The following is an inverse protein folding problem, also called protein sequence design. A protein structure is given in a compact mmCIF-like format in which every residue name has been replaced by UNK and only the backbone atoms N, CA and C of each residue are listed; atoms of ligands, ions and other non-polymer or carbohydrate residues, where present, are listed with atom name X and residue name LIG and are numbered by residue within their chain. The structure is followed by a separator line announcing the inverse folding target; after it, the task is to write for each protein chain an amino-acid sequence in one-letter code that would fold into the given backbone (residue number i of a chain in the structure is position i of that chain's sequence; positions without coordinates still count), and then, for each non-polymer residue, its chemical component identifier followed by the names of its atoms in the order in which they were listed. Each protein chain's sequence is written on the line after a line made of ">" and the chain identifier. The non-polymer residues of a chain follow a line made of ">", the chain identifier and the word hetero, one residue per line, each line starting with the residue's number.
data_IF_463719808839
#
_entry.id   IF_463719808839
#
_cell.length_a   1.000
_cell.length_b   1.000
_cell.length_c   1.000
_cell.angle_alpha   90.00
_cell.angle_beta   90.00
_cell.angle_gamma   90.00
#
_symmetry.space_group_name_H-M   'P 1'
#
loop_
_entity.id
_entity.type
_entity.pdbx_description
1 polymer ?
#
# COMPACT_ATOMS: atom_id res chain seq x y z
N UNK A 1 -2.38 -41.10 -5.08
CA UNK A 1 -2.37 -39.99 -5.76
C UNK A 1 -0.53 -39.58 -5.65
N UNK A 2 0.92 -38.90 -6.74
CA UNK A 2 1.66 -38.96 -6.41
C UNK A 2 2.53 -37.95 -5.18
N UNK A 3 1.14 -37.13 -4.85
CA UNK A 3 0.92 -35.98 -3.80
C UNK A 3 1.17 -36.48 -2.46
N UNK A 4 0.36 -36.79 -2.32
CA UNK A 4 0.04 -37.45 -1.08
C UNK A 4 0.88 -37.94 0.14
N UNK A 5 1.91 -38.46 -0.54
CA UNK A 5 3.21 -38.42 0.74
C UNK A 5 3.93 -37.51 0.97
N UNK A 6 3.89 -36.40 0.43
CA UNK A 6 4.56 -34.78 0.37
C UNK A 6 4.18 -34.28 1.71
N UNK A 7 5.06 -33.76 2.41
CA UNK A 7 4.15 -32.86 3.75
C UNK A 7 3.63 -31.67 3.26
N UNK A 8 2.66 -31.00 4.00
CA UNK A 8 1.48 -30.62 3.93
C UNK A 8 2.08 -29.09 3.41
N UNK A 9 3.56 -28.50 3.89
CA UNK A 9 3.70 -27.56 3.53
C UNK A 9 4.14 -27.29 2.11
N UNK A 10 4.29 -28.76 1.41
CA UNK A 10 4.48 -28.50 0.06
C UNK A 10 3.04 -28.11 -0.94
N UNK A 11 2.15 -28.38 -0.14
CA UNK A 11 0.37 -28.20 -1.09
C UNK A 11 0.41 -26.35 -1.60
N UNK A 12 -0.21 -26.20 -2.36
CA UNK A 12 -0.16 -25.41 -3.44
C UNK A 12 -0.92 -24.42 -2.01
N UNK A 13 -0.52 -23.07 -1.85
CA UNK A 13 -1.47 -22.02 -1.18
C UNK A 13 -1.48 -22.21 0.31
N UNK A 14 -0.89 -23.64 0.53
CA UNK A 14 -0.49 -23.85 2.47
C UNK A 14 0.57 -22.80 3.13
N UNK A 15 0.42 -21.93 3.37
CA UNK A 15 1.01 -21.11 3.91
C UNK A 15 1.49 -21.43 5.46
N UNK A 16 2.66 -20.78 5.82
CA UNK A 16 3.13 -20.84 7.29
C UNK A 16 1.99 -21.51 8.57
N UNK A 17 1.24 -20.13 8.72
CA UNK A 17 0.03 -20.00 9.73
C UNK A 17 -0.96 -21.32 9.01
N UNK A 18 -1.33 -21.56 8.27
CA UNK A 18 -1.69 -22.97 7.73
C UNK A 18 -1.13 -24.81 8.12
N UNK A 19 -0.58 -24.22 7.85
CA UNK A 19 0.42 -25.59 8.38
C UNK A 19 0.66 -25.56 9.25
N UNK A 20 1.16 -24.76 10.23
CA UNK A 20 1.11 -24.87 11.93
C UNK A 20 -0.38 -24.84 12.62
N UNK A 21 -1.42 -24.91 11.77
CA UNK A 21 -2.68 -25.10 11.87
C UNK A 21 -2.81 -26.06 11.77
N UNK A 22 -2.38 -26.56 10.75
CA UNK A 22 -3.12 -28.08 9.74
C UNK A 22 -2.00 -29.24 11.34
N UNK A 23 -0.53 -29.28 11.32
CA UNK A 23 -0.16 -29.60 12.30
C UNK A 23 -0.69 -29.92 13.57
N UNK A 24 -1.07 -29.03 14.24
CA UNK A 24 -1.88 -29.41 15.28
C UNK A 24 -3.12 -30.22 15.39
N UNK A 25 -3.89 -30.32 14.08
CA UNK A 25 -4.57 -31.36 14.00
C UNK A 25 -3.79 -32.42 13.21
N UNK A 26 -2.74 -32.86 13.88
CA UNK A 26 -2.42 -33.90 13.47
C UNK A 26 -2.09 -34.21 11.77
N UNK A 27 -2.56 -32.94 11.21
CA UNK A 27 -2.37 -33.40 9.39
C UNK A 27 -0.93 -33.20 8.80
N UNK A 28 -0.50 -33.62 8.49
CA UNK A 28 1.21 -33.47 8.44
C UNK A 28 1.68 -33.46 6.87
N UNK A 29 0.94 -34.34 6.25
CA UNK A 29 1.21 -35.24 4.89
C UNK A 29 0.00 -34.00 3.97
N UNK A 30 -0.15 -34.33 2.86
CA UNK A 30 -1.20 -33.56 1.72
C UNK A 30 -2.24 -34.82 2.30
N UNK A 31 -1.99 -36.40 1.59
CA UNK A 31 -3.10 -36.61 1.85
C UNK A 31 -3.65 -37.47 3.29
N UNK A 32 -3.02 -36.95 4.52
CA UNK A 32 -4.22 -36.58 5.68
C UNK A 32 -4.92 -35.70 5.82
N UNK A 33 -4.60 -34.57 4.93
CA UNK A 33 -5.59 -33.66 4.52
C UNK A 33 -6.69 -33.71 3.78
N UNK A 34 -6.45 -34.26 2.43
CA UNK A 34 -7.57 -34.79 1.64
C UNK A 34 -8.30 -36.25 2.10
N UNK A 35 -7.87 -36.90 3.19
CA UNK A 35 -8.79 -37.79 4.08
C UNK A 35 -9.44 -37.17 5.14
N UNK A 36 -9.42 -35.87 5.65
CA UNK A 36 -9.76 -35.34 6.31
C UNK A 36 -11.10 -35.32 6.08
N UNK A 37 -12.44 -35.11 7.29
CA UNK A 37 -13.57 -34.58 7.06
C UNK A 37 -13.16 -32.74 7.02
N UNK A 38 -13.78 -32.31 5.33
CA UNK A 38 -13.64 -31.11 5.23
C UNK A 38 -14.61 -29.64 5.81
N UNK A 39 -15.46 -30.33 6.83
CA UNK A 39 -16.12 -29.57 7.79
C UNK A 39 -15.17 -29.54 9.03
N UNK A 40 -14.48 -30.59 9.63
CA UNK A 40 -13.28 -30.06 10.36
C UNK A 40 -12.30 -28.69 10.49
N UNK A 41 -11.81 -29.05 8.72
CA UNK A 41 -10.89 -28.31 8.33
C UNK A 41 -11.48 -26.53 8.22
N UNK A 42 -12.60 -26.82 7.45
CA UNK A 42 -13.16 -25.22 7.53
C UNK A 42 -13.58 -24.64 9.17
N UNK A 43 -13.39 -25.55 9.88
CA UNK A 43 -13.90 -24.64 11.24
C UNK A 43 -12.52 -24.03 11.74
N UNK A 44 -11.42 -24.18 11.51
CA UNK A 44 -10.04 -23.91 11.95
C UNK A 44 -9.46 -23.14 10.84
N UNK A 45 -9.83 -23.12 9.39
CA UNK A 45 -9.36 -22.58 8.50
C UNK A 45 -10.27 -21.46 7.76
N UNK A 46 -11.53 -21.85 7.79
CA UNK A 46 -12.71 -20.96 7.58
C UNK A 46 -12.57 -21.53 5.67
N UNK A 47 -13.02 -20.81 4.90
CA UNK A 47 -13.03 -21.23 3.42
C UNK A 47 -11.74 -21.21 2.76
N UNK A 48 -10.47 -20.99 3.57
CA UNK A 48 -9.35 -21.03 2.79
C UNK A 48 -8.96 -23.03 3.27
N UNK A 49 -9.62 -23.65 4.22
CA UNK A 49 -9.33 -24.60 4.30
C UNK A 49 -10.08 -25.31 3.41
N UNK A 50 -11.26 -25.18 3.10
CA UNK A 50 -12.04 -25.80 1.86
C UNK A 50 -10.89 -25.90 0.66
N UNK A 51 -10.64 -24.51 0.79
CA UNK A 51 -9.45 -24.37 -0.89
C UNK A 51 -8.27 -25.44 -0.80
N UNK A 52 -7.85 -25.71 0.23
CA UNK A 52 -6.50 -26.40 0.51
C UNK A 52 -6.92 -27.90 0.37
N UNK A 53 -8.05 -28.41 1.14
CA UNK A 53 -8.26 -29.86 0.98
C UNK A 53 -9.12 -29.83 -0.60
N UNK A 54 -9.48 -28.87 -1.40
CA UNK A 54 -10.02 -29.42 -2.72
C UNK A 54 -8.49 -29.38 -3.57
N UNK A 55 -7.64 -28.42 -3.71
CA UNK A 55 -6.11 -29.17 -4.05
C UNK A 55 -5.26 -30.33 -3.31
N UNK A 56 -5.10 -30.47 -2.34
CA UNK A 56 -5.08 -32.31 -1.52
C UNK A 56 -5.69 -33.46 -2.30
N UNK A 57 -6.97 -32.48 -2.57
CA UNK A 57 -7.90 -33.64 -3.76
C UNK A 57 -7.70 -33.38 -5.19
N UNK A 58 -7.15 -33.08 -5.79
CA UNK A 58 -6.42 -32.38 -7.08
C UNK A 58 -8.03 -31.78 -7.78
N UNK A 59 -9.12 -30.81 -6.98
CA UNK A 59 -10.25 -30.10 -7.34
C UNK A 59 -9.73 -28.86 -7.39
N UNK A 60 -9.60 -28.33 -8.72
CA UNK A 60 -9.74 -26.86 -8.60
C UNK A 60 -10.13 -26.55 -9.98
N UNK A 61 -11.44 -25.73 -9.58
CA UNK A 61 -12.82 -25.01 -10.37
C UNK A 61 -12.43 -23.57 -11.37
N UNK A 62 -10.87 -23.49 -10.75
CA UNK A 62 -10.50 -22.31 -11.88
C UNK A 62 -9.89 -21.76 -12.77
N UNK A 63 -11.06 -21.30 -13.44
CA UNK A 63 -10.67 -21.16 -15.16
C UNK A 63 -9.47 -19.99 -14.95
N UNK A 64 -9.08 -20.34 -16.61
CA UNK A 64 -7.86 -19.32 -17.20
C UNK A 64 -8.00 -18.22 -17.68
N UNK A 65 -7.74 -17.22 -17.17
CA UNK A 65 -8.77 -15.97 -17.42
C UNK A 65 -7.85 -15.37 -18.70
N UNK A 66 -8.37 -14.71 -19.28
CA UNK A 66 -7.42 -14.46 -20.54
C UNK A 66 -6.98 -13.14 -20.31
N UNK A 67 -7.80 -11.78 -19.60
CA UNK A 67 -7.59 -10.71 -19.38
C UNK A 67 -7.48 -10.59 -17.90
N UNK A 68 -6.98 -9.50 -17.58
CA UNK A 68 -6.30 -9.43 -16.24
C UNK A 68 -8.05 -8.44 -15.82
N UNK A 69 -8.30 -8.97 -14.67
CA UNK A 69 -9.22 -8.34 -13.72
C UNK A 69 -8.78 -6.75 -13.54
N UNK A 70 -9.70 -5.77 -13.61
CA UNK A 70 -9.67 -4.55 -13.38
C UNK A 70 -8.78 -4.21 -11.55
N UNK A 71 -8.00 -3.10 -11.49
CA UNK A 71 -7.37 -2.82 -10.72
C UNK A 71 -8.20 -2.58 -9.21
N UNK A 72 -8.34 -2.71 -8.31
CA UNK A 72 -9.75 -2.42 -7.56
C UNK A 72 -9.11 -1.26 -6.40
N UNK A 73 -7.41 -0.89 -6.82
CA UNK A 73 -6.81 -0.17 -6.32
C UNK A 73 -5.39 0.64 -6.58
N UNK A 74 -5.33 1.13 -6.31
CA UNK A 74 -3.49 2.15 -7.00
C UNK A 74 -2.88 1.93 -5.60
N UNK A 75 -1.86 1.63 -4.90
CA UNK A 75 -1.65 2.29 -3.52
C UNK A 75 0.51 2.24 -3.97
N UNK A 76 0.63 2.68 -3.27
CA UNK A 76 2.48 2.53 -2.75
C UNK A 76 3.01 2.39 -1.50
N UNK A 77 3.65 1.88 -0.91
CA UNK A 77 4.69 2.11 0.44
C UNK A 77 5.81 2.01 0.72
N UNK A 78 6.25 2.88 1.80
CA UNK A 78 8.18 2.52 1.51
C UNK A 78 8.25 2.28 2.37
N UNK A 79 9.30 1.20 2.87
CA UNK A 79 10.11 1.14 4.42
C UNK A 79 11.39 1.93 4.45
N UNK A 80 11.25 3.12 5.40
CA UNK A 80 12.18 3.74 5.56
C UNK A 80 13.44 3.64 6.04
N UNK A 81 14.50 4.06 6.16
CA UNK A 81 15.72 3.74 5.92
C UNK A 81 16.36 4.16 7.48
N UNK A 82 15.46 4.75 8.25
CA UNK A 82 15.51 5.40 9.52
C UNK A 82 14.37 5.57 10.01
N UNK A 83 13.51 5.43 10.94
CA UNK A 83 12.09 5.64 11.32
C UNK A 83 12.44 7.13 11.69
N UNK A 84 10.83 7.33 11.33
CA UNK A 84 10.63 8.52 11.54
C UNK A 84 9.79 8.74 12.42
N UNK A 85 10.29 10.30 13.06
CA UNK A 85 9.72 10.46 14.13
C UNK A 85 8.67 11.50 14.73
N UNK A 86 9.01 12.01 13.53
CA UNK A 86 7.94 13.90 13.16
C UNK A 86 7.24 13.89 12.53
N UNK A 87 6.35 14.47 12.51
CA UNK A 87 4.97 15.24 11.23
C UNK A 87 5.32 15.53 10.31
N UNK A 88 6.59 16.51 10.21
CA UNK A 88 7.39 16.95 8.99
C UNK A 88 7.95 15.96 8.06
N UNK A 89 8.75 14.95 8.48
CA UNK A 89 8.99 13.81 7.97
C UNK A 89 8.54 12.67 7.06
N UNK A 90 7.35 12.47 8.14
CA UNK A 90 6.82 11.78 7.47
C UNK A 90 5.29 12.43 6.45
N UNK A 91 5.26 13.26 6.68
CA UNK A 91 4.37 14.75 5.16
C UNK A 91 5.36 14.32 4.36
N UNK A 92 6.82 14.66 4.44
CA UNK A 92 7.36 14.38 3.14
C UNK A 92 7.42 13.04 2.39
N UNK A 93 7.17 12.09 3.23
CA UNK A 93 7.16 10.59 2.72
C UNK A 93 5.83 10.57 2.20
N UNK A 94 5.39 11.14 2.99
CA UNK A 94 3.79 10.93 2.22
C UNK A 94 3.04 11.37 0.76
N UNK A 95 4.41 12.73 1.09
CA UNK A 95 4.10 13.45 -0.25
C UNK A 95 4.22 12.92 -1.40
N UNK A 96 5.24 12.20 -1.38
CA UNK A 96 6.25 11.06 -2.18
C UNK A 96 5.23 10.34 -2.95
N UNK A 97 4.94 9.59 -1.86
CA UNK A 97 3.80 8.46 -2.03
C UNK A 97 2.71 9.20 -2.84
N UNK A 98 2.13 9.98 -2.58
CA UNK A 98 1.20 10.96 -3.12
C UNK A 98 1.27 11.58 -4.81
N UNK A 99 2.28 11.51 -5.01
CA UNK A 99 2.71 12.07 -6.05
C UNK A 99 3.18 10.66 -7.34
N UNK A 100 3.27 9.40 -6.03
CA UNK A 100 3.43 7.85 -6.98
C UNK A 100 2.20 7.18 -7.68
N UNK A 101 1.05 7.87 -6.54
CA UNK A 101 -0.18 7.29 -6.58
C UNK A 101 -1.01 8.22 -7.72
N UNK A 102 -0.55 9.11 -7.56
CA UNK A 102 -1.69 10.35 -8.53
C UNK A 102 -1.00 10.27 -10.05
N UNK A 103 0.05 9.84 -9.97
CA UNK A 103 0.81 9.79 -11.07
C UNK A 103 0.37 8.34 -12.22
N UNK A 104 0.13 7.48 -10.95
CA UNK A 104 -0.20 6.23 -11.30
C UNK A 104 -1.71 5.95 -11.71
N UNK A 105 -2.39 6.68 -11.01
CA UNK A 105 -3.77 6.63 -11.20
C UNK A 105 -4.24 7.55 -12.67
N UNK A 106 -3.45 9.02 -13.10
CA UNK A 106 -3.43 9.70 -14.21
C UNK A 106 -2.86 8.58 -15.73
N UNK A 107 -2.13 8.44 -15.42
CA UNK A 107 -1.78 7.24 -16.42
C UNK A 107 -2.69 5.94 -16.56
N UNK A 108 -3.65 5.19 -15.93
CA UNK A 108 -4.93 4.49 -15.70
C UNK A 108 -6.07 5.20 -16.12
N UNK A 109 -5.93 6.37 -16.77
CA UNK A 109 -7.04 6.94 -16.80
C UNK A 109 -8.22 7.46 -15.88
N UNK A 110 -7.36 6.89 -14.45
CA UNK A 110 -8.38 6.33 -13.32
C UNK A 110 -8.78 7.82 -12.07
N UNK A 111 -9.75 8.25 -11.53
CA UNK A 111 -9.54 8.84 -9.65
C UNK A 111 -9.88 7.62 -9.16
N UNK A 112 -9.70 8.34 -7.84
CA UNK A 112 -9.86 7.43 -6.00
C UNK A 112 -10.88 8.23 -5.53
N UNK A 113 -12.14 7.48 -5.46
CA UNK A 113 -13.00 8.03 -3.97
C UNK A 113 -12.94 7.95 -2.98
N UNK A 114 -11.78 6.85 -2.55
CA UNK A 114 -11.21 6.62 -1.17
C UNK A 114 -9.87 6.32 -1.39
N UNK A 115 -9.25 6.89 0.09
CA UNK A 115 -7.59 6.95 0.47
C UNK A 115 -8.07 6.41 1.51
N UNK A 116 -6.75 5.43 2.03
CA UNK A 116 -6.36 4.73 2.83
C UNK A 116 -4.59 5.07 3.39
N UNK A 117 -4.08 5.33 4.44
CA UNK A 117 -2.80 5.44 4.94
C UNK A 117 -2.53 4.27 5.88
N UNK A 118 -1.44 3.84 5.63
CA UNK A 118 -1.26 2.43 6.64
C UNK A 118 0.51 3.11 7.51
N UNK A 119 0.23 3.06 8.67
CA UNK A 119 1.89 3.12 9.18
C UNK A 119 2.05 1.87 9.74
N UNK A 120 3.18 1.42 9.38
CA UNK A 120 3.87 0.05 9.96
C UNK A 120 4.98 0.86 11.50
N UNK A 121 4.82 0.36 12.64
CA UNK A 121 5.78 1.11 13.68
C UNK A 121 7.01 0.67 13.78
N UNK A 122 8.00 0.85 14.48
CA UNK A 122 9.39 0.04 15.03
C UNK A 122 8.67 -1.15 15.48
N UNK A 123 8.15 -1.65 16.61
CA UNK A 123 7.96 -2.63 17.00
C UNK A 123 6.74 -3.87 15.88
N UNK A 124 6.85 -3.37 14.63
CA UNK A 124 5.87 -4.47 13.46
C UNK A 124 4.28 -4.21 13.74
N UNK A 125 3.88 -3.21 14.40
CA UNK A 125 2.35 -3.59 14.47
C UNK A 125 2.15 -2.42 13.89
N UNK A 126 0.92 -2.66 13.05
CA UNK A 126 0.53 -1.98 11.53
C UNK A 126 -1.30 -1.53 12.27
N UNK A 127 -1.22 -0.51 11.49
CA UNK A 127 -2.54 0.22 11.97
C UNK A 127 -2.63 1.06 10.36
N UNK A 128 -4.03 1.51 9.87
CA UNK A 128 -4.48 1.47 9.42
C UNK A 128 -5.61 2.48 9.17
N UNK A 129 -6.04 3.69 8.39
CA UNK A 129 -7.10 4.27 8.50
C UNK A 129 -8.03 4.96 6.78
N UNK A 130 -8.58 4.83 6.81
CA UNK A 130 -9.62 4.95 5.29
C UNK A 130 -10.77 6.40 5.56
N UNK A 131 -10.59 7.31 4.31
CA UNK A 131 -11.51 7.95 4.39
C UNK A 131 -12.01 7.84 2.72
N UNK A 132 -13.41 8.52 2.93
CA UNK A 132 -13.98 8.40 1.43
C UNK A 132 -13.79 9.85 1.17
N UNK A 133 -13.61 10.51 -0.37
CA UNK A 133 -13.79 11.49 -1.03
C UNK A 133 -14.27 12.09 -1.26
N UNK A 134 -15.18 13.53 -0.96
CA UNK A 134 -16.03 14.00 -1.76
C UNK A 134 -16.21 14.01 -2.85
N UNK A 135 -14.97 13.69 -3.80
CA UNK A 135 -14.97 14.14 -5.18
C UNK A 135 -13.88 13.07 -5.01
N UNK A 136 -14.20 12.35 -6.46
CA UNK A 136 -12.73 11.36 -7.19
C UNK A 136 -11.70 12.09 -7.28
N UNK A 137 -10.53 11.84 -6.89
CA UNK A 137 -9.21 12.66 -7.10
C UNK A 137 -8.22 11.82 -8.11
N UNK A 138 -7.64 12.19 -8.28
CA UNK A 138 -5.70 11.77 -9.27
C UNK A 138 -5.04 12.94 -8.82
N UNK A 139 -5.30 14.01 -8.22
CA UNK A 139 -4.49 15.14 -7.64
C UNK A 139 -3.21 14.94 -6.64
N UNK A 140 -2.40 15.24 -6.82
CA UNK A 140 -1.59 15.09 -6.07
C UNK A 140 -1.51 15.66 -4.67
N UNK A 141 -1.96 17.40 -4.82
CA UNK A 141 -2.27 17.99 -3.71
C UNK A 141 -3.55 16.99 -2.68
N UNK A 142 -4.93 16.76 -3.22
CA UNK A 142 -5.37 16.13 -2.68
C UNK A 142 -5.26 14.86 -1.86
N UNK A 143 -4.67 14.25 -2.76
CA UNK A 143 -4.14 12.64 -2.17
C UNK A 143 -2.99 12.63 -0.93
N UNK A 144 -2.11 14.07 -0.83
CA UNK A 144 -1.40 14.29 -0.01
C UNK A 144 -2.09 15.19 1.19
N UNK A 145 -2.96 16.15 0.84
CA UNK A 145 -3.83 17.06 2.02
C UNK A 145 -4.61 15.98 2.71
N UNK A 146 -5.32 14.80 2.01
CA UNK A 146 -6.02 13.76 2.40
C UNK A 146 -5.55 12.97 3.59
N UNK A 147 -4.46 12.04 3.18
CA UNK A 147 -3.25 11.72 3.61
C UNK A 147 -2.54 11.94 5.15
N UNK A 148 -2.35 13.32 5.03
CA UNK A 148 -2.08 14.03 6.31
C UNK A 148 -3.03 13.64 7.49
N UNK A 149 -3.92 14.57 7.18
CA UNK A 149 -5.30 14.21 8.12
C UNK A 149 -5.65 12.92 8.33
N UNK A 150 -5.51 11.75 7.39
CA UNK A 150 -5.68 10.31 7.89
C UNK A 150 -4.02 10.17 9.17
N UNK A 151 -3.22 10.74 8.44
CA UNK A 151 -1.94 10.41 9.20
C UNK A 151 -2.01 10.92 10.85
N UNK A 152 -2.44 11.96 10.67
CA UNK A 152 -2.54 12.65 12.14
C UNK A 152 -3.96 12.03 13.10
N UNK A 153 -4.84 11.42 12.61
CA UNK A 153 -5.67 10.97 13.10
C UNK A 153 -5.47 9.51 13.87
N UNK A 154 -4.39 9.06 12.95
CA UNK A 154 -3.96 7.57 13.31
C UNK A 154 -2.67 7.42 14.52
N UNK A 155 -1.78 8.52 14.36
CA UNK A 155 -0.12 8.50 14.18
C UNK A 155 -0.29 8.75 15.90
N UNK A 156 0.28 7.88 16.67
CA UNK A 156 0.46 7.99 18.60
C UNK A 156 1.85 8.71 18.79
N UNK A 157 2.46 8.95 18.08
CA UNK A 157 3.83 9.58 18.48
C UNK A 157 4.76 8.35 18.03
N UNK A 158 4.63 7.61 18.08
CA UNK A 158 5.91 6.22 18.18
C UNK A 158 6.74 6.60 16.58
N UNK A 159 8.15 5.97 16.82
CA UNK A 159 8.61 6.08 15.20
C UNK A 159 7.86 5.19 14.68
N UNK A 160 7.93 5.50 13.00
CA UNK A 160 7.36 4.96 12.19
C UNK A 160 7.93 4.37 11.09
N UNK A 161 8.45 3.09 11.34
CA UNK A 161 9.29 2.22 9.62
C UNK A 161 8.58 2.26 8.33
N UNK A 162 7.14 2.11 8.20
CA UNK A 162 6.69 2.22 7.27
C UNK A 162 5.33 3.15 6.70
N UNK A 163 5.14 3.70 5.96
CA UNK A 163 4.29 4.68 5.58
C UNK A 163 4.05 4.21 4.18
N UNK A 164 2.37 4.03 3.93
CA UNK A 164 1.75 3.68 3.04
C UNK A 164 0.13 4.39 2.48
N UNK A 165 -0.12 4.81 1.07
CA UNK A 165 -0.72 5.19 0.61
C UNK A 165 -2.07 4.13 0.30
N UNK A 166 -2.62 4.43 -0.28
CA UNK A 166 -3.80 3.09 -0.81
C UNK A 166 -5.09 3.80 -1.24
N UNK A 167 -5.17 4.33 -2.86
CA UNK A 167 -6.40 4.62 -3.53
C UNK A 167 -7.48 3.13 -3.80
N UNK A 168 -8.24 3.61 -3.78
CA UNK A 168 -9.94 1.97 -4.06
C UNK A 168 -10.96 2.86 -4.22
N UNK A 169 -11.97 2.66 -4.25
CA UNK A 169 -13.24 3.08 -5.13
C UNK A 169 -13.06 3.63 -6.38
N UNK A 170 -12.41 3.08 -7.30
CA UNK A 170 -11.93 3.50 -8.68
C UNK A 170 -12.67 3.90 -9.66
N UNK A 171 -12.91 5.23 -10.62
CA UNK A 171 -13.91 5.55 -11.23
C UNK A 171 -12.81 6.22 -12.86
N UNK A 172 -13.50 5.94 -13.86
CA UNK A 172 -12.96 6.10 -15.15
C UNK A 172 -12.76 8.11 -14.86
N UNK A 173 -11.96 8.66 -16.19
CA UNK A 173 -11.91 9.79 -16.01
C UNK A 173 -13.10 10.19 -17.05
N UNK A 174 -13.66 11.13 -16.27
CA UNK A 174 -15.18 11.31 -17.49
C UNK A 174 -16.10 10.89 -16.50
N UNK A 175 -16.61 10.11 -15.91
CA UNK A 175 -17.82 9.01 -15.47
C UNK A 175 -18.47 10.20 -14.10
N UNK A 176 -19.95 10.26 -14.80
CA UNK A 176 -20.41 11.92 -13.93
C UNK A 176 -20.86 11.12 -12.29
N UNK A 177 -19.61 11.53 -11.32
CA UNK A 177 -20.15 11.46 -10.36
C UNK A 177 -21.70 12.00 -9.42
N UNK A 178 -22.32 10.94 -9.22
CA UNK A 178 -23.35 11.07 -8.23
C UNK A 178 -22.97 11.36 -6.98
N UNK A 179 -23.42 13.11 -6.96
CA UNK A 179 -23.35 14.46 -5.38
C UNK A 179 -24.33 13.70 -5.01
N UNK A 180 -24.29 13.35 -3.80
CA UNK A 180 -25.67 13.82 -2.76
C UNK A 180 -26.46 15.08 -2.48
N UNK A 181 -27.26 15.35 -2.21
CA UNK A 181 -28.24 17.09 -1.68
C UNK A 181 -27.23 17.57 -0.56
N UNK A 182 -26.54 16.43 0.39
CA UNK A 182 -25.68 17.37 1.42
C UNK A 182 -24.26 17.26 1.47
N UNK A 183 -23.82 16.59 0.00
CA UNK A 183 -22.16 17.06 -0.73
C UNK A 183 -22.52 18.48 -1.09
N UNK A 184 -23.40 18.57 -1.39
CA UNK A 184 -23.26 20.32 -2.40
C UNK A 184 -23.44 21.14 -1.35
N UNK A 185 -24.02 20.85 0.35
CA UNK A 185 -24.10 21.69 1.15
C UNK A 185 -22.41 21.78 2.20
N UNK A 186 -21.73 20.99 1.75
CA UNK A 186 -20.21 20.68 2.45
C UNK A 186 -19.69 21.41 1.17
N UNK A 187 -19.94 21.33 -0.40
CA UNK A 187 -19.07 21.98 -1.39
C UNK A 187 -18.87 23.96 -0.70
N UNK A 188 -20.08 24.61 -0.34
CA UNK A 188 -20.16 25.62 0.25
C UNK A 188 -18.90 26.22 1.20
N UNK A 189 -18.65 25.24 1.69
CA UNK A 189 -17.89 25.28 3.24
C UNK A 189 -16.22 24.69 2.67
N UNK A 190 -16.12 24.07 2.05
CA UNK A 190 -14.69 23.77 2.46
C UNK A 190 -14.29 24.04 0.33
N UNK A 191 -13.28 24.97 0.79
CA UNK A 191 -12.63 25.75 -0.24
C UNK A 191 -11.75 25.37 -0.59
N UNK A 192 -11.57 23.97 -1.96
CA UNK A 192 -10.16 23.34 -2.05
C UNK A 192 -10.62 22.27 -3.27
N UNK A 193 -11.11 22.24 -4.18
CA UNK A 193 -11.38 21.39 -5.19
C UNK A 193 -10.15 21.76 -5.89
N UNK A 194 -9.23 21.00 -6.50
CA UNK A 194 -8.07 20.62 -6.90
C UNK A 194 -8.36 21.79 -8.53
N UNK A 195 -7.81 23.42 -8.64
CA UNK A 195 -8.43 23.75 -9.44
C UNK A 195 -7.86 23.06 -11.10
N UNK A 196 -8.49 23.78 -12.16
CA UNK A 196 -8.10 23.26 -13.59
C UNK A 196 -6.28 23.50 -14.04
N UNK A 197 -5.68 24.34 -13.30
CA UNK A 197 -4.38 24.84 -13.07
C UNK A 197 -3.54 23.71 -12.48
N UNK A 198 -4.37 23.38 -11.67
CA UNK A 198 -3.20 21.72 -10.80
C UNK A 198 -3.27 20.89 -11.23
N UNK A 199 -4.28 20.36 -11.55
CA UNK A 199 -4.54 18.85 -12.53
C UNK A 199 -3.25 19.68 -14.23
N UNK A 200 -3.48 20.51 -15.01
CA UNK A 200 -2.29 21.06 -15.62
C UNK A 200 -1.03 21.05 -15.15
N UNK A 201 -0.80 21.07 -13.79
CA UNK A 201 0.73 21.31 -13.36
C UNK A 201 1.06 19.65 -13.09
N UNK A 202 -0.04 18.80 -12.63
CA UNK A 202 0.28 17.45 -12.45
C UNK A 202 0.59 16.55 -13.46
N UNK A 203 0.18 16.93 -14.75
CA UNK A 203 -0.13 16.23 -15.80
C UNK A 203 1.78 16.74 -16.90
N UNK A 204 1.82 17.95 -16.63
CA UNK A 204 3.02 18.92 -17.01
C UNK A 204 4.02 18.03 -16.44
N UNK A 205 4.34 17.74 -15.23
CA UNK A 205 5.57 17.44 -14.21
C UNK A 205 5.64 15.83 -14.65
N UNK A 206 4.52 14.97 -15.00
CA UNK A 206 4.56 13.77 -15.23
C UNK A 206 4.87 13.29 -16.35
N UNK A 207 4.84 14.34 -17.94
CA UNK A 207 5.59 14.37 -18.63
C UNK A 207 6.91 14.75 -18.72
N UNK A 208 7.85 15.61 -17.77
CA UNK A 208 8.87 15.83 -17.41
C UNK A 208 9.60 14.55 -16.87
N UNK A 209 8.99 14.61 -16.01
CA UNK A 209 9.07 13.18 -15.08
C UNK A 209 9.69 11.86 -16.50
N UNK A 210 8.62 11.23 -16.82
CA UNK A 210 8.66 10.61 -17.95
C UNK A 210 10.38 10.89 -18.99
N UNK A 211 10.04 12.27 -19.41
CA UNK A 211 11.37 12.14 -20.15
C UNK A 211 13.07 12.16 -20.00
N UNK A 212 12.57 12.67 -18.25
CA UNK A 212 14.03 13.20 -17.89
C UNK A 212 14.04 12.49 -16.52
N UNK A 213 13.44 11.68 -16.26
CA UNK A 213 13.69 10.56 -14.88
C UNK A 213 13.00 11.32 -13.76
N UNK A 214 12.41 10.21 -12.75
CA UNK A 214 11.69 10.87 -11.89
C UNK A 214 12.35 11.86 -10.59
N UNK A 215 13.35 12.12 -10.78
CA UNK A 215 14.28 12.97 -10.18
C UNK A 215 14.71 14.39 -10.50
N UNK A 216 14.35 14.37 -11.53
CA UNK A 216 14.40 15.39 -12.54
C UNK A 216 13.41 16.84 -11.87
N UNK A 217 12.81 16.79 -11.30
CA UNK A 217 11.49 18.16 -11.02
C UNK A 217 11.45 17.41 -9.81
N UNK A 218 12.30 18.01 -8.42
CA UNK A 218 11.52 17.84 -7.08
C UNK A 218 11.06 19.38 -6.53
N UNK A 219 9.76 19.11 -5.30
CA UNK A 219 9.51 20.54 -5.17
C UNK A 219 10.29 21.28 -4.21
N UNK A 220 10.27 22.52 -3.20
CA UNK A 220 11.60 22.93 -2.82
C UNK A 220 10.95 22.74 -1.33
N UNK A 221 10.20 22.45 -1.15
CA UNK A 221 9.81 21.57 0.44
C UNK A 221 10.49 20.24 0.40
N UNK A 222 10.92 19.66 -0.27
CA UNK A 222 11.41 18.23 -0.61
C UNK A 222 12.89 18.68 -0.33
N UNK A 223 13.31 19.32 -0.77
CA UNK A 223 14.75 19.73 -0.96
C UNK A 223 15.79 19.64 0.67
N UNK A 224 15.06 20.73 1.40
CA UNK A 224 15.36 20.28 2.82
C UNK A 224 15.63 19.30 3.81
N UNK A 225 14.84 18.21 3.17
CA UNK A 225 14.39 16.70 3.44
C UNK A 225 16.28 16.18 3.38
N UNK A 226 16.08 16.78 1.80
CA UNK A 226 17.30 15.46 0.74
C UNK A 226 18.51 15.73 1.45
N UNK A 227 18.95 17.36 1.43
CA UNK A 227 19.75 18.42 1.93
C UNK A 227 20.54 17.65 3.53
N UNK A 228 19.01 17.51 4.46
CA UNK A 228 19.69 16.76 5.68
C UNK A 228 19.40 15.46 5.85
N UNK A 229 19.30 14.33 4.80
CA UNK A 229 20.06 13.17 4.66
C UNK A 229 21.33 13.34 3.86
N UNK A 230 21.93 14.02 2.98
CA UNK A 230 23.08 14.29 2.61
C UNK A 230 23.82 14.60 3.29
N UNK A 231 23.91 15.83 4.08
CA UNK A 231 24.60 15.75 5.21
C UNK A 231 24.61 14.83 6.40
N UNK A 232 23.66 14.34 6.70
CA UNK A 232 24.23 13.35 7.81
C UNK A 232 24.66 11.82 7.23
N UNK A 233 24.68 11.75 5.54
CA UNK A 233 25.95 10.61 5.09
C UNK A 233 27.21 10.61 5.09
N UNK A 234 27.24 12.35 4.92
CA UNK A 234 28.54 12.79 4.65
C UNK A 234 28.95 13.07 6.41
N UNK A 235 28.50 12.96 7.23
CA UNK A 235 28.83 12.80 8.70
C UNK A 235 29.30 11.36 9.25
N UNK A 236 28.45 10.48 9.11
CA UNK A 236 29.26 8.71 9.22
C UNK A 236 30.43 8.58 8.58
N UNK A 237 30.58 9.13 7.62
CA UNK A 237 31.83 8.68 6.34
C UNK A 237 33.20 9.45 6.94
N UNK A 238 32.97 10.05 7.64
CA UNK A 238 34.29 10.88 8.33
C UNK A 238 34.75 10.25 9.80
N UNK A 239 33.40 9.91 10.63
CA UNK A 239 34.01 8.80 11.96
C UNK A 239 34.73 7.27 11.58
N UNK A 240 34.16 6.93 10.52
CA UNK A 240 34.95 5.70 10.20
C UNK A 240 36.25 5.85 9.60
N UNK A 241 36.48 6.56 8.91
CA UNK A 241 37.79 6.78 8.65
C UNK A 241 39.14 7.31 10.16
N UNK A 242 38.71 7.87 10.89
CA UNK A 242 38.94 8.00 11.96
C UNK A 242 39.37 6.90 12.85
N UNK A 243 38.40 6.49 13.06
CA UNK A 243 39.02 4.98 13.69
C UNK A 243 39.80 3.83 13.27
N UNK A 244 39.76 3.94 12.02
CA UNK A 244 40.98 3.17 10.96
C UNK A 244 42.52 3.52 11.35
N UNK A 245 42.66 4.92 11.38
CA UNK A 245 44.09 5.26 12.03
C UNK A 245 44.84 5.18 13.49
N UNK A 246 43.98 4.56 14.21
CA UNK A 246 43.61 4.65 15.78
C UNK A 246 44.42 3.41 16.37
N UNK A 247 44.56 2.13 15.10
CA UNK A 247 45.17 0.47 15.43
C UNK A 247 46.33 0.33 14.24
#
# INVERSE_FOLDING_TARGET
>A
MKMWPLPIGELYMAGRSSVATLEKMEIRTIGDLAQMDVRLVELHLKSHGRKLWEFANGIDGSQVEAERAEAKGIGNSTTLAQDVVTEEEASNVLYRLAESVGARLRKAGQRAGMLSVEIKYYNFETCSHQKLLFQDTNSDRVIHSTAIELFRELWNGEPIRLLGIRSSKLSDEGEPQQLSIFDIQIQKKKKKLPTRKQEQLDKALDQIRKRYGESSVVRGSALSSLQSSLLRNQGEGKEEKTKKKRT
#
